data_IF_500911344677
#
_entry.id   IF_500911344677
#
_cell.length_a   1.000
_cell.length_b   1.000
_cell.length_c   1.000
_cell.angle_alpha   90.00
_cell.angle_beta   90.00
_cell.angle_gamma   90.00
#
_symmetry.space_group_name_H-M   'P 1'
#
loop_
_entity.id
_entity.type
_entity.pdbx_description
1 polymer ?
#
# COMPACT_ATOMS: atom_id res chain seq x y z
N UNK A 1 24.82 -8.37 11.88
CA UNK A 1 24.78 -6.91 10.76
C UNK A 1 23.94 -6.48 10.99
N UNK A 2 24.38 -5.39 10.77
CA UNK A 2 23.24 -4.25 10.51
C UNK A 2 22.69 -3.92 9.43
N UNK A 3 21.50 -3.81 9.41
CA UNK A 3 20.60 -3.66 8.38
C UNK A 3 20.67 -2.55 7.50
N UNK A 4 20.89 -2.44 6.02
CA UNK A 4 21.21 -0.98 5.65
C UNK A 4 20.55 -0.05 5.45
N UNK A 5 20.38 1.05 5.58
CA UNK A 5 19.86 2.37 5.79
C UNK A 5 19.80 2.82 4.94
N UNK A 6 18.52 2.12 3.78
CA UNK A 6 18.01 2.76 2.49
C UNK A 6 16.51 1.30 2.19
N UNK A 7 16.09 2.07 1.36
CA UNK A 7 14.59 1.31 1.08
C UNK A 7 14.59 0.35 0.49
N UNK A 8 15.73 -0.33 -0.67
CA UNK A 8 16.26 -0.93 -0.90
C UNK A 8 15.59 -0.94 -2.66
N UNK A 9 15.20 0.26 -3.05
CA UNK A 9 14.32 0.45 -4.32
C UNK A 9 15.29 0.27 -5.78
N UNK A 10 15.37 -0.87 -5.87
CA UNK A 10 16.97 -0.77 -7.30
C UNK A 10 15.85 -1.69 -8.85
N UNK A 11 14.88 -2.05 -7.82
CA UNK A 11 14.39 -2.49 -9.36
C UNK A 11 13.20 -1.10 -10.18
N UNK A 12 13.45 -1.39 -11.51
CA UNK A 12 13.64 -0.13 -12.62
C UNK A 12 12.06 0.51 -12.18
N UNK A 13 11.32 0.13 -11.73
CA UNK A 13 9.54 0.76 -11.21
C UNK A 13 9.66 0.88 -9.84
N UNK A 14 10.20 0.26 -8.96
CA UNK A 14 10.19 0.41 -7.62
C UNK A 14 9.69 2.03 -6.97
N UNK A 15 11.25 2.93 -7.25
CA UNK A 15 11.32 4.50 -6.88
C UNK A 15 10.32 5.26 -7.90
N UNK A 16 9.91 4.87 -9.38
CA UNK A 16 8.45 5.54 -9.45
C UNK A 16 6.87 5.49 -8.62
N UNK A 17 7.59 4.09 -8.46
CA UNK A 17 6.01 3.97 -8.16
C UNK A 17 5.97 4.65 -6.49
N UNK A 18 6.97 4.45 -5.72
CA UNK A 18 7.30 5.40 -4.37
C UNK A 18 6.72 6.41 -5.19
N UNK A 19 7.25 7.03 -6.05
CA UNK A 19 6.57 8.69 -6.36
C UNK A 19 5.52 8.96 -6.56
N UNK A 20 5.17 7.96 -7.33
CA UNK A 20 3.77 8.16 -7.23
C UNK A 20 2.67 7.57 -6.27
N UNK A 21 3.12 6.78 -5.75
CA UNK A 21 2.27 6.89 -4.28
C UNK A 21 2.21 8.13 -3.21
N UNK A 22 3.31 8.76 -3.18
CA UNK A 22 3.65 10.15 -2.71
C UNK A 22 2.63 11.29 -3.29
N UNK A 23 2.73 11.38 -4.44
CA UNK A 23 2.16 12.33 -4.90
C UNK A 23 0.75 11.87 -4.61
N UNK A 24 0.36 10.82 -4.83
CA UNK A 24 -1.12 10.30 -4.34
C UNK A 24 -1.56 10.83 -3.75
N UNK A 25 -0.60 10.30 -1.90
CA UNK A 25 -0.71 10.92 -0.62
C UNK A 25 -1.08 11.81 -0.32
N UNK A 26 0.07 13.03 -1.15
CA UNK A 26 0.26 14.42 -0.40
C UNK A 26 -0.65 15.53 -1.62
N UNK A 27 -1.57 14.50 -2.46
CA UNK A 27 -2.48 15.37 -3.39
C UNK A 27 -1.76 16.87 -4.58
N UNK A 28 -0.52 16.19 -4.41
CA UNK A 28 0.86 17.29 -5.11
C UNK A 28 1.15 16.34 -6.10
N UNK A 29 1.73 17.69 -7.12
CA UNK A 29 2.64 16.79 -8.33
C UNK A 29 4.26 17.31 -8.01
N UNK A 30 5.28 16.41 -8.15
CA UNK A 30 6.04 16.43 -7.79
C UNK A 30 7.01 16.17 -9.28
N UNK A 31 7.53 17.45 -10.29
CA UNK A 31 8.17 17.30 -11.38
C UNK A 31 9.52 16.26 -11.10
N UNK A 32 9.70 15.62 -12.81
CA UNK A 32 10.72 14.94 -12.72
C UNK A 32 12.09 15.18 -12.44
N UNK A 33 12.60 16.46 -12.48
CA UNK A 33 13.86 17.32 -12.42
C UNK A 33 14.04 17.71 -10.95
N UNK A 34 12.84 17.64 -10.38
CA UNK A 34 12.62 17.58 -8.70
C UNK A 34 12.93 16.37 -8.13
N UNK A 35 12.29 15.47 -8.48
CA UNK A 35 12.63 13.77 -7.96
C UNK A 35 14.18 13.87 -8.44
N UNK A 36 14.62 13.52 -9.57
CA UNK A 36 16.32 13.61 -10.00
C UNK A 36 16.59 13.85 -8.40
N UNK A 37 16.67 15.41 -8.00
CA UNK A 37 17.57 15.38 -7.36
C UNK A 37 17.59 14.72 -5.95
N UNK A 38 16.61 14.24 -5.25
CA UNK A 38 16.47 13.48 -3.83
C UNK A 38 17.04 12.11 -4.55
N UNK A 39 17.69 11.89 -3.23
CA UNK A 39 18.49 10.73 -2.68
C UNK A 39 17.94 9.76 -1.53
N UNK A 40 17.81 10.96 -0.88
CA UNK A 40 17.34 10.87 0.66
C UNK A 40 15.90 10.48 0.49
N UNK A 41 15.25 10.29 1.89
CA UNK A 41 13.60 10.31 2.55
C UNK A 41 14.05 11.53 3.05
N UNK A 42 14.36 12.22 3.66
CA UNK A 42 15.04 13.76 4.16
C UNK A 42 15.26 14.45 2.33
N UNK A 43 15.35 14.44 1.38
CA UNK A 43 15.38 14.91 0.61
C UNK A 43 13.69 15.05 -0.55
N UNK A 44 13.13 14.10 -0.01
CA UNK A 44 11.68 13.89 -0.50
C UNK A 44 10.70 14.77 0.31
N UNK A 45 11.38 14.68 1.47
CA UNK A 45 10.61 15.33 2.81
C UNK A 45 10.30 16.68 2.49
N UNK A 46 11.93 17.38 2.18
CA UNK A 46 11.86 18.80 2.25
C UNK A 46 11.05 19.45 0.60
N UNK A 47 11.26 18.16 -0.48
CA UNK A 47 10.22 18.58 -1.54
C UNK A 47 8.78 18.66 -1.26
N UNK A 48 8.24 17.60 -0.52
CA UNK A 48 6.61 17.51 0.00
C UNK A 48 6.40 18.95 0.56
N UNK A 49 7.39 19.32 1.73
CA UNK A 49 7.20 20.59 2.82
C UNK A 49 7.28 21.43 1.89
N UNK A 50 7.85 21.63 0.18
CA UNK A 50 8.10 22.83 -0.42
C UNK A 50 6.53 23.16 -0.83
N UNK A 51 5.85 21.94 -1.54
CA UNK A 51 4.39 21.84 -2.17
C UNK A 51 3.16 22.28 -1.61
N UNK A 52 3.79 22.17 0.13
CA UNK A 52 2.81 22.35 0.90
C UNK A 52 3.01 23.43 1.67
N UNK A 53 3.77 24.34 1.62
CA UNK A 53 4.14 25.30 2.37
C UNK A 53 2.47 26.74 2.72
N UNK A 54 2.04 26.98 3.26
CA UNK A 54 1.02 27.74 3.46
C UNK A 54 0.08 27.06 3.20
N UNK A 55 0.00 25.37 3.26
CA UNK A 55 -1.46 25.24 3.01
C UNK A 55 -1.70 24.55 4.32
N UNK A 56 -3.38 24.19 5.04
CA UNK A 56 -3.77 23.28 5.80
C UNK A 56 -4.29 24.18 6.95
N UNK A 57 -4.46 23.81 8.10
CA UNK A 57 -4.79 24.35 9.25
C UNK A 57 -5.08 23.74 10.51
N UNK A 58 -5.95 23.41 11.65
CA UNK A 58 -5.41 23.08 13.03
C UNK A 58 -6.04 21.61 13.62
N UNK A 59 -7.29 21.36 11.97
CA UNK A 59 -7.83 20.56 12.44
C UNK A 59 -6.76 18.94 12.54
N UNK A 60 -7.39 17.91 13.48
CA UNK A 60 -6.63 16.54 13.85
C UNK A 60 -6.98 15.94 12.41
N UNK A 61 -6.19 15.57 11.42
CA UNK A 61 -6.46 14.72 10.57
C UNK A 61 -7.34 13.54 10.29
N UNK A 62 -5.92 12.62 11.20
CA UNK A 62 -6.78 11.49 12.18
C UNK A 62 -8.03 11.14 12.09
N UNK A 63 -8.64 12.31 13.17
CA UNK A 63 -10.02 12.46 13.55
C UNK A 63 -10.84 12.73 12.45
N UNK A 64 -10.58 13.75 11.29
CA UNK A 64 -11.49 13.95 9.98
C UNK A 64 -11.16 12.51 9.03
N UNK A 65 -10.53 11.47 8.91
CA UNK A 65 -10.55 10.65 8.60
C UNK A 65 -11.55 8.96 8.92
N UNK A 66 -11.48 9.22 10.63
CA UNK A 66 -12.04 8.80 11.42
C UNK A 66 -14.07 8.73 11.21
N UNK A 67 -14.15 10.04 11.06
CA UNK A 67 -15.55 10.33 10.79
C UNK A 67 -15.94 10.54 9.62
N UNK A 68 -15.27 10.49 8.51
CA UNK A 68 -15.03 10.04 7.12
C UNK A 68 -15.62 8.58 7.69
N UNK A 69 -14.39 7.96 7.42
CA UNK A 69 -14.58 6.51 7.67
C UNK A 69 -15.57 6.01 8.31
N UNK A 70 -15.94 6.01 9.47
CA UNK A 70 -17.23 5.93 10.52
C UNK A 70 -18.55 6.30 9.61
N UNK A 71 -18.90 7.36 9.31
CA UNK A 71 -19.96 7.76 7.93
C UNK A 71 -20.05 6.51 6.93
N UNK A 72 -19.16 6.43 6.55
CA UNK A 72 -19.07 5.53 5.23
C UNK A 72 -19.71 3.62 5.84
N UNK A 73 -18.71 3.36 6.53
CA UNK A 73 -19.13 2.17 7.14
C UNK A 73 -20.45 2.27 7.69
N UNK A 74 -21.19 3.52 8.45
CA UNK A 74 -22.32 3.72 8.92
C UNK A 74 -23.45 3.43 7.81
N UNK A 75 -23.09 3.91 6.43
CA UNK A 75 -23.97 3.47 5.33
C UNK A 75 -23.75 2.43 5.12
N UNK A 76 -23.04 1.58 4.85
CA UNK A 76 -23.49 -0.46 4.61
C UNK A 76 -23.38 -0.63 5.62
N UNK A 77 -23.17 -0.74 6.73
CA UNK A 77 -23.51 -1.51 7.84
C UNK A 77 -24.78 -1.15 8.88
N UNK A 78 -25.31 -0.01 8.73
CA UNK A 78 -26.58 0.36 9.15
C UNK A 78 -26.33 1.53 10.33
N UNK A 79 -27.25 1.38 11.64
CA UNK A 79 -27.07 1.91 12.94
C UNK A 79 -26.07 1.32 13.87
N UNK A 80 -25.06 0.92 13.78
CA UNK A 80 -23.74 0.34 14.35
C UNK A 80 -22.98 1.06 15.27
N UNK A 81 -22.72 0.95 16.33
CA UNK A 81 -21.69 2.07 17.14
C UNK A 81 -20.10 1.61 17.15
N UNK A 82 -20.04 2.86 15.95
CA UNK A 82 -18.40 2.63 15.45
C UNK A 82 -17.51 3.61 16.52
N UNK A 83 -16.42 2.48 17.22
CA UNK A 83 -15.47 3.74 17.92
C UNK A 83 -13.99 3.37 17.66
N UNK A 84 -12.76 4.04 17.78
CA UNK A 84 -11.94 3.68 17.58
C UNK A 84 -11.38 2.30 17.62
N UNK A 85 -11.29 2.08 18.71
CA UNK A 85 -11.08 0.13 18.94
C UNK A 85 -12.30 -0.93 18.79
N UNK A 86 -12.96 -0.36 17.99
CA UNK A 86 -14.18 -1.34 17.35
C UNK A 86 -13.23 -2.25 16.45
N UNK A 87 -12.99 -3.45 16.38
CA UNK A 87 -12.41 -4.49 15.77
C UNK A 87 -13.05 -4.75 14.70
N UNK A 88 -12.33 -4.54 13.26
CA UNK A 88 -12.67 -4.68 11.88
C UNK A 88 -13.54 -5.90 11.34
N UNK A 89 -12.50 -6.98 12.21
CA UNK A 89 -12.72 -8.71 12.29
C UNK A 89 -14.58 -8.68 12.66
N UNK A 90 -14.69 -7.49 13.33
CA UNK A 90 -16.10 -7.80 14.39
C UNK A 90 -17.39 -7.53 13.71
N UNK A 91 -16.96 -6.57 12.90
CA UNK A 91 -18.31 -5.85 12.06
C UNK A 91 -17.99 -6.10 11.08
N UNK A 92 -16.93 -6.70 10.21
CA UNK A 92 -17.18 -7.35 8.99
C UNK A 92 -17.54 -8.46 8.77
N UNK A 93 -18.22 -9.14 8.04
CA UNK A 93 -18.86 -10.83 8.58
C UNK A 93 -18.13 -11.54 6.95
N UNK A 94 -18.73 -12.31 6.17
CA UNK A 94 -18.63 -13.00 5.27
C UNK A 94 -17.93 -12.68 4.45
N UNK A 95 -17.91 -11.40 3.79
CA UNK A 95 -17.47 -10.83 2.33
C UNK A 95 -16.38 -9.30 2.76
N UNK A 96 -15.53 -9.30 3.65
CA UNK A 96 -14.75 -7.75 3.38
C UNK A 96 -15.07 -7.29 2.38
N UNK A 97 -14.37 -7.84 1.07
CA UNK A 97 -13.92 -7.23 -0.29
C UNK A 97 -15.54 -6.46 -0.98
N UNK A 98 -17.05 -6.82 -0.71
CA UNK A 98 -18.18 -6.20 -0.93
C UNK A 98 -18.38 -5.09 -0.54
N UNK A 99 -18.05 -5.35 0.95
CA UNK A 99 -18.47 -4.50 1.96
C UNK A 99 -17.54 -2.63 1.84
N UNK A 100 -15.80 -3.46 1.32
CA UNK A 100 -15.42 -2.46 1.06
C UNK A 100 -15.36 -1.82 0.25
N UNK A 101 -16.02 -2.08 -0.97
CA UNK A 101 -16.48 -2.17 -2.19
C UNK A 101 -17.34 -0.91 -2.04
N UNK A 102 -17.98 -1.02 -1.31
CA UNK A 102 -19.42 -0.17 -0.81
C UNK A 102 -18.79 0.86 -0.22
N UNK A 103 -18.22 0.77 0.94
CA UNK A 103 -17.43 1.46 1.88
C UNK A 103 -16.79 2.46 1.18
N UNK A 104 -16.24 2.42 0.32
CA UNK A 104 -14.89 3.21 -0.80
C UNK A 104 -16.11 3.93 -1.49
N UNK A 105 -17.26 3.83 -2.19
CA UNK A 105 -18.03 4.52 -2.54
C UNK A 105 -18.53 6.17 -1.62
N UNK A 106 -18.91 5.62 -0.62
CA UNK A 106 -19.11 6.46 0.37
C UNK A 106 -18.04 7.84 1.44
N UNK A 107 -16.76 7.10 1.44
CA UNK A 107 -15.78 7.74 2.04
C UNK A 107 -15.30 8.99 1.49
N UNK A 108 -15.46 9.28 0.44
CA UNK A 108 -15.05 10.48 -0.37
C UNK A 108 -13.47 10.58 -0.21
N UNK A 109 -12.64 9.60 0.51
CA UNK A 109 -11.43 9.40 0.51
C UNK A 109 -10.72 8.05 0.07
N UNK A 110 -9.46 8.05 -0.64
CA UNK A 110 -9.04 6.50 -0.34
C UNK A 110 -8.51 5.99 0.71
N UNK A 111 -9.17 4.91 1.00
CA UNK A 111 -9.52 3.70 1.92
C UNK A 111 -8.38 2.85 1.29
N UNK A 112 -7.53 2.33 2.10
CA UNK A 112 -6.47 1.18 2.62
C UNK A 112 -6.84 0.37 1.53
N UNK A 113 -5.33 -0.45 0.70
CA UNK A 113 -6.04 -1.47 -0.55
C UNK A 113 -6.27 -2.87 0.79
N UNK A 114 -7.13 -3.65 0.49
CA UNK A 114 -7.04 -4.91 1.38
C UNK A 114 -6.07 -5.75 0.82
N UNK A 115 -5.49 -6.74 2.09
CA UNK A 115 -4.28 -7.11 1.62
C UNK A 115 -5.17 -8.63 0.97
N UNK A 116 -4.21 -9.52 -0.08
CA UNK A 116 -4.57 -10.71 -0.44
C UNK A 116 -4.08 -11.87 0.74
N UNK A 117 -4.95 -12.69 0.91
CA UNK A 117 -5.00 -14.17 1.30
C UNK A 117 -4.07 -14.92 1.06
N UNK A 118 -3.97 -15.99 1.36
CA UNK A 118 -3.17 -17.15 1.72
C UNK A 118 -3.97 -18.03 -0.14
N UNK A 119 -5.16 -17.95 -0.03
CA UNK A 119 -5.90 -18.27 -1.35
C UNK A 119 -5.43 -17.74 -2.94
N UNK A 120 -5.08 -16.50 -2.39
CA UNK A 120 -4.72 -15.72 -3.70
C UNK A 120 -3.28 -16.64 -4.37
N UNK A 121 -2.45 -17.02 -3.34
CA UNK A 121 -1.20 -17.21 -3.25
C UNK A 121 -1.16 -18.69 -4.05
N UNK A 122 -1.93 -19.53 -3.57
CA UNK A 122 -1.99 -20.81 -3.86
C UNK A 122 -2.90 -20.99 -5.29
N UNK A 123 -3.91 -19.58 -5.67
CA UNK A 123 -4.12 -19.63 -6.90
C UNK A 123 -3.32 -19.63 -8.04
N UNK A 124 -2.32 -18.13 -7.40
CA UNK A 124 -1.16 -18.12 -8.08
C UNK A 124 -0.05 -19.34 -8.42
N UNK A 125 -0.25 -20.40 -7.57
CA UNK A 125 0.67 -21.21 -7.63
C UNK A 125 0.33 -22.34 -8.90
N UNK A 126 -1.30 -22.01 -8.54
CA UNK A 126 -1.49 -23.22 -9.61
C UNK A 126 -1.41 -22.67 -11.32
N UNK A 127 -1.24 -21.69 -11.15
CA UNK A 127 -1.19 -20.62 -12.91
C UNK A 127 0.55 -20.86 -13.19
N UNK A 128 0.90 -20.63 -11.69
CA UNK A 128 2.59 -20.34 -12.23
C UNK A 128 2.87 -22.34 -12.45
N UNK A 129 2.20 -23.57 -12.02
CA UNK A 129 2.52 -24.59 -12.09
C UNK A 129 1.98 -25.06 -13.94
N UNK A 130 1.03 -24.66 -14.27
CA UNK A 130 0.53 -24.72 -15.44
C UNK A 130 1.30 -24.32 -16.34
N UNK A 131 2.11 -22.95 -16.13
CA UNK A 131 2.89 -22.20 -17.05
C UNK A 131 4.21 -22.99 -17.38
N UNK A 132 4.86 -23.09 -15.52
CA UNK A 132 6.41 -23.68 -16.07
C UNK A 132 6.14 -25.50 -16.26
N UNK A 133 5.06 -26.34 -15.96
CA UNK A 133 5.37 -27.78 -15.58
C UNK A 133 4.93 -27.88 -17.61
N UNK A 134 4.00 -26.96 -18.22
CA UNK A 134 3.99 -27.15 -19.82
C UNK A 134 5.76 -27.56 -20.31
N UNK A 135 6.61 -26.82 -20.25
CA UNK A 135 8.02 -27.27 -20.87
C UNK A 135 8.82 -28.62 -20.48
N UNK A 136 8.42 -28.64 -19.18
CA UNK A 136 8.73 -29.80 -18.50
C UNK A 136 7.94 -31.16 -18.85
N UNK A 137 6.91 -30.91 -19.31
CA UNK A 137 6.18 -32.43 -19.73
C UNK A 137 6.27 -32.19 -21.36
N UNK A 138 6.34 -31.18 -22.12
CA UNK A 138 7.21 -31.24 -23.53
C UNK A 138 8.46 -32.12 -23.55
N UNK A 139 9.70 -31.82 -22.59
CA UNK A 139 10.65 -32.15 -23.18
C UNK A 139 10.87 -33.53 -22.10
N UNK A 140 9.80 -34.48 -21.44
CA UNK A 140 9.51 -35.59 -21.14
C UNK A 140 8.49 -36.18 -22.19
N UNK A 141 8.30 -35.66 -23.51
CA UNK A 141 7.72 -35.99 -24.75
C UNK A 141 6.34 -36.65 -24.13
N UNK A 142 5.61 -36.16 -22.89
CA UNK A 142 4.33 -36.56 -22.39
C UNK A 142 3.43 -35.34 -23.25
N UNK A 143 2.93 -35.84 -24.00
CA UNK A 143 1.62 -35.49 -24.96
C UNK A 143 0.25 -35.96 -25.14
N UNK A 144 -0.71 -35.20 -25.01
CA UNK A 144 -1.90 -36.31 -25.70
C UNK A 144 -2.94 -34.75 -24.91
N UNK A 145 -4.45 -34.77 -25.08
CA UNK A 145 -5.65 -34.27 -24.34
C UNK A 145 -5.48 -33.90 -23.14
N UNK A 146 -5.17 -35.22 -22.48
CA UNK A 146 -4.87 -35.25 -20.87
C UNK A 146 -4.01 -33.92 -20.37
N UNK A 147 -2.89 -33.83 -21.31
CA UNK A 147 -2.03 -32.56 -20.43
C UNK A 147 -2.79 -31.45 -20.89
N UNK A 148 -3.40 -31.52 -22.02
CA UNK A 148 -4.41 -29.98 -22.32
C UNK A 148 -4.96 -29.78 -21.53
N UNK A 149 -6.09 -31.13 -20.97
CA UNK A 149 -6.81 -30.98 -20.12
C UNK A 149 -6.73 -30.43 -18.66
N UNK A 150 -5.05 -31.03 -17.78
CA UNK A 150 -4.73 -30.45 -16.90
C UNK A 150 -4.22 -28.97 -17.09
N UNK A 151 -3.27 -28.64 -17.96
CA UNK A 151 -3.44 -27.15 -18.16
C UNK A 151 -4.25 -26.30 -17.46
N UNK A 152 -5.22 -26.92 -18.61
CA UNK A 152 -6.54 -26.20 -18.69
C UNK A 152 -7.05 -25.99 -17.21
N UNK A 153 -7.37 -27.06 -16.69
CA UNK A 153 -8.15 -27.32 -15.55
C UNK A 153 -7.14 -26.59 -14.24
N UNK A 154 -5.63 -26.67 -14.47
CA UNK A 154 -4.83 -26.03 -13.39
C UNK A 154 -5.05 -24.10 -13.40
N UNK A 155 -4.95 -24.46 -14.33
CA UNK A 155 -5.45 -22.52 -14.85
C UNK A 155 -6.30 -22.26 -14.36
N UNK A 156 -7.44 -22.41 -14.64
CA UNK A 156 -9.19 -22.08 -14.35
C UNK A 156 -9.60 -22.41 -13.09
N UNK A 157 -8.80 -23.51 -11.96
CA UNK A 157 -8.58 -23.46 -10.86
C UNK A 157 -8.29 -22.29 -9.91
N UNK A 158 -6.92 -22.02 -10.24
CA UNK A 158 -6.47 -21.39 -9.94
C UNK A 158 -6.40 -19.57 -10.30
N UNK A 159 -7.22 -19.23 -11.22
CA UNK A 159 -8.01 -18.46 -11.65
C UNK A 159 -9.30 -18.33 -10.86
N UNK A 160 -9.90 -19.95 -10.24
CA UNK A 160 -11.12 -19.44 -10.12
C UNK A 160 -10.91 -18.76 -7.93
N UNK A 161 -10.11 -19.52 -7.92
CA UNK A 161 -9.38 -19.43 -6.55
C UNK A 161 -8.76 -17.71 -6.19
N UNK A 162 -8.02 -17.14 -7.35
CA UNK A 162 -7.89 -16.05 -7.07
C UNK A 162 -8.77 -15.07 -7.19
N UNK A 163 -10.01 -15.21 -7.94
CA UNK A 163 -11.00 -14.24 -8.03
C UNK A 163 -11.70 -14.02 -6.51
N UNK A 164 -12.25 -15.36 -6.31
CA UNK A 164 -12.74 -16.07 -5.00
C UNK A 164 -12.06 -15.78 -3.54
N UNK A 165 -10.70 -15.07 -3.60
CA UNK A 165 -10.23 -14.48 -2.37
C UNK A 165 -10.91 -13.51 -1.64
N UNK A 166 -11.62 -13.87 -0.65
CA UNK A 166 -12.14 -13.18 0.34
C UNK A 166 -11.26 -11.66 0.55
N UNK A 167 -10.30 -11.30 0.31
CA UNK A 167 -9.43 -10.36 0.88
C UNK A 167 -8.79 -10.09 2.59
N UNK A 168 -8.54 -9.55 3.33
CA UNK A 168 -8.26 -9.63 4.26
C UNK A 168 -7.86 -7.84 4.52
N UNK A 169 -7.98 -7.61 5.91
CA UNK A 169 -7.03 -6.41 6.54
C UNK A 169 -5.99 -5.97 7.04
N UNK A 170 -4.98 -7.48 6.45
CA UNK A 170 -3.79 -7.18 6.76
C UNK A 170 -3.49 -7.31 8.47
N UNK A 171 -2.57 -6.39 8.58
CA UNK A 171 -2.37 -5.45 9.88
C UNK A 171 -3.15 -4.85 10.26
N UNK A 172 -4.30 -4.37 9.89
CA UNK A 172 -4.85 -3.67 10.36
C UNK A 172 -5.93 -3.93 11.04
N UNK A 173 -5.81 -3.57 12.34
CA UNK A 173 -7.32 -4.73 13.75
C UNK A 173 -8.68 -3.38 14.03
N UNK A 174 -8.20 -2.39 13.72
CA UNK A 174 -9.43 -1.44 14.38
C UNK A 174 -9.72 -0.62 13.88
N UNK A 175 -10.85 0.08 13.35
CA UNK A 175 -11.55 1.41 12.47
C UNK A 175 -10.43 2.29 13.29
N UNK A 176 -10.05 2.52 14.08
CA UNK A 176 -8.87 3.57 14.68
C UNK A 176 -7.50 3.23 13.62
N UNK A 177 -7.30 2.09 13.26
CA UNK A 177 -5.94 1.64 12.69
C UNK A 177 -6.34 2.05 11.36
N UNK A 178 -7.63 1.69 10.57
CA UNK A 178 -7.88 2.52 9.39
C UNK A 178 -8.08 3.50 9.30
N UNK A 179 -8.60 4.52 10.20
CA UNK A 179 -8.89 5.81 9.81
C UNK A 179 -7.14 6.57 10.33
N UNK A 180 -6.18 6.44 11.21
CA UNK A 180 -5.11 6.43 11.11
C UNK A 180 -4.18 6.26 9.15
N UNK A 181 -4.34 4.99 8.71
CA UNK A 181 -4.11 4.57 7.46
C UNK A 181 -4.79 5.12 6.29
N UNK A 182 -5.62 5.66 6.14
CA UNK A 182 -6.78 6.59 5.81
C UNK A 182 -6.47 7.78 5.42
N UNK A 183 -5.72 8.35 6.51
CA UNK A 183 -5.11 10.08 6.90
C UNK A 183 -4.18 10.00 6.45
N UNK A 184 -3.16 9.17 6.54
CA UNK A 184 -1.40 8.97 5.43
C UNK A 184 -1.74 9.24 4.31
N UNK A 185 -2.90 7.79 3.65
CA UNK A 185 -3.11 7.88 2.16
C UNK A 185 -3.46 9.17 1.72
N UNK A 186 -4.22 10.19 2.39
CA UNK A 186 -4.99 11.38 1.71
C UNK A 186 -4.93 12.32 2.29
N UNK A 187 -3.68 12.84 2.94
CA UNK A 187 -2.64 13.62 3.37
C UNK A 187 -2.99 15.26 2.96
N UNK A 188 -2.68 15.21 1.71
CA UNK A 188 -3.29 16.68 0.93
C UNK A 188 -4.74 16.50 1.07
N UNK A 189 -5.26 15.83 0.61
CA UNK A 189 -6.54 16.54 0.40
C UNK A 189 -7.49 16.60 1.92
N UNK A 190 -6.54 16.09 3.27
CA UNK A 190 -7.07 16.30 4.54
C UNK A 190 -6.78 17.61 4.89
N UNK A 191 -5.36 18.05 4.32
CA UNK A 191 -5.12 19.57 4.24
C UNK A 191 -5.66 20.44 3.30
N UNK A 192 -6.05 20.25 2.43
CA UNK A 192 -7.00 21.12 1.63
C UNK A 192 -8.37 21.48 2.43
N UNK A 193 -9.00 20.12 3.37
CA UNK A 193 -9.89 20.44 3.41
C UNK A 193 -9.53 21.36 5.66
N UNK A 194 -8.77 21.96 5.43
CA UNK A 194 -8.46 22.05 6.75
C UNK A 194 -7.78 21.30 8.05
N UNK A 195 -7.20 20.39 7.44
CA UNK A 195 -5.85 19.36 8.14
C UNK A 195 -4.96 20.30 8.55
N UNK A 196 -4.43 19.75 9.85
CA UNK A 196 -2.92 20.19 10.14
C UNK A 196 -1.88 19.77 9.20
N UNK A 197 -0.78 20.66 8.95
CA UNK A 197 0.11 20.36 8.43
C UNK A 197 1.22 21.13 8.78
N UNK A 198 1.81 20.08 9.92
CA UNK A 198 3.10 20.53 10.37
C UNK A 198 4.48 19.19 9.54
N UNK A 199 5.31 19.96 9.63
CA UNK A 199 6.96 18.85 9.38
C UNK A 199 6.97 17.64 9.85
N UNK A 200 6.54 17.29 11.33
CA UNK A 200 6.35 15.99 11.88
C UNK A 200 5.28 15.14 11.11
N UNK A 201 4.28 15.81 10.91
CA UNK A 201 3.19 15.16 10.21
C UNK A 201 3.55 14.69 9.34
N UNK A 202 4.26 15.76 8.00
CA UNK A 202 4.17 15.01 6.69
C UNK A 202 5.45 13.98 6.99
N UNK A 203 6.40 14.18 7.65
CA UNK A 203 7.33 13.31 7.90
C UNK A 203 6.63 11.45 8.40
N UNK A 204 5.81 11.85 9.19
CA UNK A 204 4.88 10.61 9.58
C UNK A 204 4.46 10.03 8.87
N UNK A 205 3.69 10.94 7.86
CA UNK A 205 2.92 10.14 6.68
C UNK A 205 3.96 9.88 5.66
N UNK A 206 4.82 10.36 4.78
CA UNK A 206 5.55 10.11 4.06
C UNK A 206 6.61 8.81 4.62
N UNK A 207 7.07 8.62 5.49
CA UNK A 207 7.50 7.24 6.44
C UNK A 207 6.63 6.40 6.27
N UNK A 208 5.15 5.84 6.50
CA UNK A 208 4.10 5.63 6.10
C UNK A 208 3.62 5.06 4.72
N UNK A 209 3.72 6.22 3.77
CA UNK A 209 3.90 5.61 2.52
C UNK A 209 5.51 5.00 1.74
N UNK A 210 6.27 5.39 2.38
CA UNK A 210 7.33 4.78 1.79
C UNK A 210 7.95 3.43 2.54
N UNK A 211 7.21 3.43 3.71
CA UNK A 211 7.29 1.54 4.45
C UNK A 211 6.64 0.41 3.99
N UNK A 212 5.40 1.16 2.70
CA UNK A 212 5.10 0.34 2.12
C UNK A 212 6.21 -0.40 1.00
N UNK A 213 6.36 0.17 0.72
CA UNK A 213 7.72 -0.34 -0.49
C UNK A 213 9.15 -0.90 0.16
N UNK A 214 9.22 -0.34 1.23
CA UNK A 214 10.79 -0.76 1.75
C UNK A 214 10.58 -2.35 1.87
N UNK A 215 11.78 -3.34 1.05
CA UNK A 215 11.53 -4.73 1.24
C UNK A 215 12.49 -5.09 3.28
N UNK A 216 13.46 -4.28 3.35
CA UNK A 216 14.20 -4.80 4.68
C UNK A 216 14.26 -4.06 5.94
N UNK A 217 13.57 -2.37 5.21
CA UNK A 217 13.89 -1.13 6.49
C UNK A 217 12.42 -1.38 6.77
N UNK A 218 11.51 -1.50 7.90
CA UNK A 218 10.81 -1.30 9.07
C UNK A 218 10.55 0.55 9.16
N UNK A 219 8.96 0.62 8.44
CA UNK A 219 8.55 2.37 8.57
C UNK A 219 9.32 3.11 9.99
N UNK A 220 9.19 2.22 10.96
CA UNK A 220 10.06 2.89 12.39
C UNK A 220 11.58 3.41 12.47
N UNK A 221 12.36 2.45 11.19
CA UNK A 221 13.87 2.94 11.63
C UNK A 221 14.04 3.55 10.10
N UNK A 222 13.41 4.11 9.86
CA UNK A 222 13.28 4.80 8.30
C UNK A 222 13.82 6.20 9.38
N UNK A 223 14.38 7.11 8.38
CA UNK A 223 15.44 8.32 8.57
C UNK A 223 15.83 9.12 7.90
N UNK A 224 15.66 10.31 7.86
CA UNK A 224 16.26 11.33 6.84
C UNK A 224 17.58 11.03 6.18
N UNK A 225 18.22 10.49 6.54
CA UNK A 225 19.22 9.98 5.38
C UNK A 225 19.01 8.56 4.94
N UNK A 226 18.21 8.12 5.62
CA UNK A 226 17.85 6.74 4.41
C UNK A 226 17.39 7.16 2.98
N UNK A 227 18.50 6.37 2.41
CA UNK A 227 18.74 6.05 0.98
C UNK A 227 17.62 5.72 -0.14
N UNK A 228 17.42 5.84 -0.94
CA UNK A 228 16.35 5.46 -1.74
C UNK A 228 16.20 3.99 -2.34
N UNK A 229 17.74 4.32 -3.23
CA UNK A 229 18.49 3.33 -3.88
C UNK A 229 19.49 2.35 -3.41
N UNK A 230 19.46 0.91 -3.17
CA UNK A 230 20.41 0.19 -2.86
C UNK A 230 21.68 0.66 -3.61
N UNK A 231 21.90 0.94 -4.85
CA UNK A 231 23.02 1.11 -5.15
C UNK A 231 23.67 2.37 -5.34
N UNK A 232 22.38 3.52 -5.07
CA UNK A 232 23.30 4.88 -4.61
C UNK A 232 24.05 4.62 -2.91
N UNK A 233 23.21 3.84 -2.06
CA UNK A 233 23.82 3.43 -0.85
C UNK A 233 24.90 2.66 -0.79
N UNK A 234 25.08 1.56 -1.53
CA UNK A 234 26.16 0.88 -1.63
C UNK A 234 27.96 1.72 -2.73
N UNK A 235 27.21 2.74 -3.48
CA UNK A 235 28.43 3.60 -4.24
C UNK A 235 28.80 4.29 -2.78
N UNK A 236 28.01 5.25 -1.96
CA UNK A 236 28.36 5.55 -0.86
C UNK A 236 29.44 5.01 0.27
N UNK A 237 28.88 3.80 0.12
CA UNK A 237 29.40 3.16 1.03
C UNK A 237 30.94 2.78 0.65
N UNK A 238 31.29 2.19 -0.87
CA UNK A 238 32.53 2.05 -1.11
C UNK A 238 33.32 3.10 -1.36
N UNK A 239 32.80 4.28 -0.93
CA UNK A 239 33.99 5.77 -0.86
C UNK A 239 34.25 6.59 0.55
N UNK A 240 33.60 5.62 1.37
CA UNK A 240 33.77 5.78 3.20
C UNK A 240 34.86 4.87 3.48
#
# INVERSE_FOLDING_TARGET
MVAPNTLGLDDDLDSVELLIAIERAFNIKIPDQDAATASTMGDLHDIVASKLEDTGGEKCRTSMAFYRVRRALKMVLGEVDIRPDTSLSAIWGRSPKLLWAQAQRHCELRLPPLSQTNISGFGGLLIAAAIFGVPILLIAKITGWLVLALVVGLTAAGFVLTRLDPLAFGPIATVGDLAQRTASQNYGVLVSLGGRSDTKAIWDALVEVAGAFSENLPAEKIERTTVILQSQYEKARARA
#
